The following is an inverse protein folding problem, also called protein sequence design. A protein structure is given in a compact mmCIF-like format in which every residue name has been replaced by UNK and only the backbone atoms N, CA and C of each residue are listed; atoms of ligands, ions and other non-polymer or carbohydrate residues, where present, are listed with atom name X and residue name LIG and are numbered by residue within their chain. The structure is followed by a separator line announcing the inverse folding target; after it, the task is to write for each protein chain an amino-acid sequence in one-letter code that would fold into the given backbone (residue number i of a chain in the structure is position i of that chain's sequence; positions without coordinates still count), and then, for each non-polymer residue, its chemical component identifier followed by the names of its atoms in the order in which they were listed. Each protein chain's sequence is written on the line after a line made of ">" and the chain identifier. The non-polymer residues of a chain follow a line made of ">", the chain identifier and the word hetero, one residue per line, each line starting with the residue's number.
data_IF_846011573624
#
_entry.id   IF_846011573624
#
_cell.length_a   1.000
_cell.length_b   1.000
_cell.length_c   1.000
_cell.angle_alpha   90.00
_cell.angle_beta   90.00
_cell.angle_gamma   90.00
#
_symmetry.space_group_name_H-M   'P 1'
#
loop_
_entity.id
_entity.type
_entity.pdbx_description
1 polymer ?
#
# COMPACT_ATOMS: atom_id res chain seq x y z
N UNK A 1 18.86 -0.19 12.56
CA UNK A 1 18.41 -1.62 13.49
C UNK A 1 17.89 -2.96 12.16
N UNK A 2 18.45 -3.17 11.69
CA UNK A 2 18.24 -4.98 11.09
C UNK A 2 18.90 -5.90 12.20
N UNK A 3 18.14 -6.11 13.04
CA UNK A 3 18.35 -7.86 13.32
C UNK A 3 18.19 -8.84 12.53
N UNK A 4 18.94 -9.95 12.55
CA UNK A 4 19.01 -11.05 11.64
C UNK A 4 17.49 -11.84 11.28
N UNK A 5 16.62 -11.13 11.88
CA UNK A 5 15.24 -11.41 11.81
C UNK A 5 14.48 -11.11 11.49
N UNK A 6 14.53 -9.90 10.66
CA UNK A 6 13.72 -9.08 10.33
C UNK A 6 13.81 -8.98 8.77
N UNK A 7 12.67 -8.22 8.01
CA UNK A 7 12.46 -8.34 6.47
C UNK A 7 12.02 -7.16 6.58
N UNK A 8 12.41 -6.80 5.27
CA UNK A 8 11.24 -5.22 4.96
C UNK A 8 10.18 -6.30 3.68
N UNK A 9 9.64 -5.76 3.65
CA UNK A 9 7.95 -6.50 3.55
C UNK A 9 7.94 -5.27 2.03
N UNK A 10 7.45 -5.62 1.20
CA UNK A 10 6.66 -4.82 0.15
C UNK A 10 4.81 -5.44 -0.10
N UNK A 11 3.85 -4.74 0.42
CA UNK A 11 2.47 -5.06 0.62
C UNK A 11 2.16 -4.84 -0.62
N UNK A 12 2.77 -4.15 -1.77
CA UNK A 12 2.12 -3.56 -2.55
C UNK A 12 2.72 -4.43 -4.11
N UNK A 13 3.82 -4.79 -3.80
CA UNK A 13 4.56 -5.99 -4.50
C UNK A 13 3.70 -7.54 -4.35
N UNK A 14 3.27 -7.51 -3.09
CA UNK A 14 2.70 -8.86 -3.01
C UNK A 14 1.51 -8.95 -3.55
N UNK A 15 0.46 -7.87 -3.34
CA UNK A 15 -0.80 -7.77 -3.91
C UNK A 15 -0.51 -7.87 -5.51
N UNK A 16 0.51 -7.07 -6.39
CA UNK A 16 0.61 -7.42 -7.38
C UNK A 16 0.89 -8.58 -7.68
N UNK A 17 1.65 -9.63 -7.38
CA UNK A 17 1.82 -10.97 -7.62
C UNK A 17 1.02 -11.75 -7.51
N UNK A 18 0.09 -11.04 -6.57
CA UNK A 18 -1.16 -12.46 -6.21
C UNK A 18 -2.71 -12.33 -7.08
N UNK A 19 -2.02 -10.99 -7.40
CA UNK A 19 -3.25 -10.46 -9.00
C UNK A 19 -2.93 -10.36 -10.66
N UNK A 20 -1.70 -10.78 -10.53
CA UNK A 20 -1.06 -11.73 -11.94
C UNK A 20 -1.24 -13.00 -11.26
N UNK A 21 -1.18 -14.11 -10.30
CA UNK A 21 -1.49 -15.04 -10.29
C UNK A 21 -3.07 -15.42 -10.66
N UNK A 22 -3.81 -14.72 -10.73
CA UNK A 22 -5.14 -15.13 -10.63
C UNK A 22 -5.69 -14.84 -12.51
N UNK A 23 -4.51 -14.38 -13.26
CA UNK A 23 -4.48 -13.88 -14.76
C UNK A 23 -4.88 -12.69 -14.94
N UNK A 24 -4.77 -11.72 -14.32
CA UNK A 24 -4.89 -10.20 -14.48
C UNK A 24 -3.93 -9.73 -15.08
N UNK A 25 -3.79 -9.09 -16.47
CA UNK A 25 -2.44 -8.93 -17.09
C UNK A 25 -1.50 -8.23 -16.79
N UNK A 26 -0.55 -7.72 -16.95
CA UNK A 26 -0.04 -6.75 -15.87
C UNK A 26 -0.08 -5.25 -16.28
N UNK A 27 -0.59 -4.89 -17.84
CA UNK A 27 -0.79 -3.97 -18.26
C UNK A 27 -2.01 -3.15 -17.72
N UNK A 28 -3.12 -4.13 -16.86
CA UNK A 28 -3.97 -3.32 -16.41
C UNK A 28 -4.03 -3.21 -14.88
N UNK A 29 -2.65 -3.32 -14.62
CA UNK A 29 -2.22 -3.19 -13.06
C UNK A 29 -1.74 -1.61 -13.17
N UNK A 30 -2.15 -0.83 -12.47
CA UNK A 30 -1.18 0.29 -12.19
C UNK A 30 -1.24 0.50 -10.13
N UNK A 31 0.05 0.20 -9.70
CA UNK A 31 0.65 0.79 -8.37
C UNK A 31 1.36 2.07 -8.68
N UNK A 32 0.74 2.68 -7.43
CA UNK A 32 0.95 3.93 -7.21
C UNK A 32 2.64 4.09 -6.71
N UNK A 33 3.19 5.10 -6.88
CA UNK A 33 4.70 5.16 -5.65
C UNK A 33 4.31 6.14 -4.32
N UNK A 34 3.29 5.94 -3.91
CA UNK A 34 3.05 6.27 -2.60
C UNK A 34 3.20 6.15 -1.86
N UNK A 35 3.91 6.32 -0.62
CA UNK A 35 4.39 5.70 0.49
C UNK A 35 3.53 6.27 2.10
N UNK A 36 2.44 5.52 2.73
CA UNK A 36 2.08 6.50 3.64
C UNK A 36 2.66 7.02 4.85
N UNK A 37 3.45 6.42 4.88
CA UNK A 37 4.49 6.03 6.27
C UNK A 37 5.38 7.54 5.85
N UNK A 38 5.99 7.70 4.16
CA UNK A 38 6.96 8.70 4.10
C UNK A 38 5.98 10.35 3.47
N UNK A 39 4.88 10.35 2.96
CA UNK A 39 4.54 11.74 2.76
C UNK A 39 2.94 11.56 3.88
N UNK A 40 4.10 12.56 5.03
CA UNK A 40 3.33 12.90 5.76
C UNK A 40 2.17 13.58 6.01
N UNK A 41 2.72 15.03 4.49
CA UNK A 41 1.39 15.73 4.10
C UNK A 41 0.05 15.79 3.93
N UNK A 42 0.38 14.03 3.05
CA UNK A 42 -0.85 14.07 2.13
C UNK A 42 -1.41 12.49 2.75
N UNK A 43 -0.93 11.69 3.86
CA UNK A 43 -1.44 10.72 4.63
C UNK A 43 -1.30 10.25 5.83
N UNK A 44 -2.33 9.95 6.64
CA UNK A 44 -1.97 9.19 8.22
C UNK A 44 -1.42 7.65 7.64
N UNK A 45 -0.81 7.32 9.06
CA UNK A 45 0.43 6.16 8.58
C UNK A 45 0.39 5.68 10.68
N UNK A 46 -0.13 4.76 10.55
CA UNK A 46 -0.13 3.82 11.78
C UNK A 46 1.19 3.34 12.35
N UNK A 47 1.48 3.51 11.34
CA UNK A 47 3.24 3.17 11.79
C UNK A 47 3.89 3.71 11.75
N UNK A 48 3.77 5.08 11.60
CA UNK A 48 4.86 6.46 11.45
C UNK A 48 4.04 7.24 13.06
N UNK A 49 2.96 7.37 13.22
CA UNK A 49 2.16 8.23 14.50
C UNK A 49 2.00 7.09 15.52
N UNK A 50 2.86 6.24 15.97
CA UNK A 50 2.60 5.49 16.67
C UNK A 50 0.83 4.98 17.26
N UNK A 51 0.34 4.42 16.23
CA UNK A 51 -1.36 3.89 16.37
C UNK A 51 -2.33 4.94 16.52
N UNK A 52 -1.85 5.93 16.78
CA UNK A 52 -3.08 7.19 17.48
C UNK A 52 -3.00 8.10 15.81
N UNK A 53 -3.64 8.28 15.22
CA UNK A 53 -3.73 8.92 13.75
C UNK A 53 -5.13 8.69 13.16
N UNK A 54 -5.50 9.07 12.13
CA UNK A 54 -6.75 9.35 11.45
C UNK A 54 -6.91 7.79 10.61
N UNK A 55 -7.61 8.11 9.74
CA UNK A 55 -7.87 6.90 8.52
C UNK A 55 -8.19 7.29 7.47
N UNK A 56 -8.22 6.59 5.99
CA UNK A 56 -8.09 7.45 4.76
C UNK A 56 -9.23 6.19 4.06
N UNK A 57 -9.84 6.41 3.58
CA UNK A 57 -10.88 5.99 2.73
C UNK A 57 -10.58 5.91 1.22
N UNK A 58 -10.87 4.58 0.51
CA UNK A 58 -10.72 4.15 -0.71
C UNK A 58 -12.11 4.17 -1.56
N UNK A 59 -12.62 4.43 -2.20
CA UNK A 59 -14.07 4.36 -2.87
C UNK A 59 -13.31 4.20 -4.26
N UNK A 60 -14.83 3.90 -4.71
CA UNK A 60 -14.99 3.78 -6.47
C UNK A 60 -16.38 3.56 -6.44
N UNK A 61 -16.88 4.15 -7.62
CA UNK A 61 -18.67 4.05 -8.22
C UNK A 61 -18.59 4.36 -9.48
N UNK A 62 -19.94 3.92 -10.39
CA UNK A 62 -20.48 4.73 -11.46
C UNK A 62 -21.02 5.22 -11.47
N UNK A 63 -20.92 6.64 -12.12
CA UNK A 63 -21.75 7.79 -12.09
C UNK A 63 -22.89 6.78 -13.17
N UNK A 64 -23.95 7.79 -12.89
CA UNK A 64 -25.48 7.01 -13.21
C UNK A 64 -25.46 8.04 -14.72
#
# INVERSE_FOLDING_TARGET
>A
KNGKDKYLLDLKEANKQLLLATGIKEEQISVTNYCTAIDKALFYSHRRDNQITGRMMSFIGLKS
#
